data_IF_669458390796
#
_entry.id   IF_669458390796
#
_cell.length_a   1.000
_cell.length_b   1.000
_cell.length_c   1.000
_cell.angle_alpha   90.00
_cell.angle_beta   90.00
_cell.angle_gamma   90.00
#
_symmetry.space_group_name_H-M   'P 1'
#
loop_
_entity.id
_entity.type
_entity.pdbx_description
1 polymer ?
#
# COMPACT_ATOMS: atom_id res chain seq x y z
N UNK A 1 -3.90 12.65 18.91
CA UNK A 1 -5.11 12.01 18.71
C UNK A 1 -4.78 11.10 17.43
N UNK A 2 -5.97 9.90 17.89
CA UNK A 2 -5.58 9.24 16.43
C UNK A 2 -6.08 9.33 15.05
N UNK A 3 -5.20 8.82 14.13
CA UNK A 3 -5.97 9.21 12.88
C UNK A 3 -6.53 7.46 11.62
N UNK A 4 -7.18 7.67 11.06
CA UNK A 4 -7.43 6.45 10.09
C UNK A 4 -6.47 6.36 9.05
N UNK A 5 -6.12 5.59 9.27
CA UNK A 5 -4.63 5.40 7.74
C UNK A 5 -4.75 4.17 7.33
N UNK A 6 -4.10 4.52 6.03
CA UNK A 6 -4.83 2.76 5.30
C UNK A 6 -3.02 2.98 4.90
N UNK A 7 -2.51 1.96 4.85
CA UNK A 7 -1.23 1.34 3.83
C UNK A 7 -1.82 0.34 2.93
N UNK A 8 -1.34 0.68 1.70
CA UNK A 8 -1.06 -0.15 0.87
C UNK A 8 -0.27 -0.84 0.17
N UNK A 9 0.24 -2.04 -0.20
CA UNK A 9 1.50 -2.96 -0.04
C UNK A 9 1.71 -3.28 1.41
N UNK A 10 0.50 -3.26 2.46
CA UNK A 10 1.10 -3.51 3.82
C UNK A 10 1.90 -5.49 3.80
N UNK A 11 1.42 -5.65 2.97
CA UNK A 11 1.63 -7.44 2.98
C UNK A 11 3.19 -7.40 2.31
N UNK A 12 3.90 -6.51 2.01
CA UNK A 12 4.96 -6.46 1.55
C UNK A 12 6.29 -6.33 2.98
N UNK A 13 7.66 -6.42 2.75
CA UNK A 13 8.19 -5.65 3.62
C UNK A 13 8.19 -4.30 4.26
N UNK A 14 8.25 -3.31 3.54
CA UNK A 14 8.65 -2.45 4.11
C UNK A 14 6.43 -2.01 4.94
N UNK A 15 5.91 -2.35 4.02
CA UNK A 15 4.40 -1.80 4.36
C UNK A 15 4.21 -2.08 5.86
N UNK A 16 4.41 -3.98 5.69
CA UNK A 16 3.98 -4.53 6.99
C UNK A 16 5.04 -3.73 8.65
N UNK A 17 6.17 -3.13 8.18
CA UNK A 17 6.48 -2.77 9.12
C UNK A 17 6.21 -1.33 9.64
N UNK A 18 5.80 -0.86 8.41
CA UNK A 18 5.22 0.40 8.57
C UNK A 18 3.96 0.35 9.34
N UNK A 19 3.23 -0.35 8.70
CA UNK A 19 1.51 -0.48 9.41
C UNK A 19 1.92 -0.98 11.23
N UNK A 20 2.72 -2.08 11.28
CA UNK A 20 3.33 -2.25 12.75
C UNK A 20 3.36 -0.96 13.43
N UNK A 21 4.40 -0.42 12.96
CA UNK A 21 4.65 0.96 13.87
C UNK A 21 3.25 1.74 13.74
N UNK A 22 2.74 2.01 13.07
CA UNK A 22 1.68 2.87 12.66
C UNK A 22 0.17 2.60 14.24
N UNK A 23 0.42 1.77 14.42
CA UNK A 23 -0.39 0.61 15.11
C UNK A 23 -0.05 1.40 16.72
N UNK A 24 1.57 0.97 17.15
CA UNK A 24 2.11 0.89 17.67
C UNK A 24 1.84 2.52 18.89
N UNK A 25 1.71 3.15 17.24
CA UNK A 25 1.42 4.87 17.60
C UNK A 25 0.33 5.66 17.85
N UNK A 26 -0.40 4.39 18.18
CA UNK A 26 -2.08 4.45 18.69
C UNK A 26 -3.08 4.89 17.37
N UNK A 27 -2.64 4.84 15.87
CA UNK A 27 -3.13 5.07 14.75
C UNK A 27 -4.17 4.03 14.58
N UNK A 28 -5.38 4.30 13.91
CA UNK A 28 -6.37 3.09 13.32
C UNK A 28 -5.81 2.55 12.20
N UNK A 29 -5.00 1.66 11.67
CA UNK A 29 -4.42 0.83 10.53
C UNK A 29 -5.61 0.40 9.57
N UNK A 30 -5.39 0.81 8.29
CA UNK A 30 -6.42 -0.14 7.75
C UNK A 30 -5.28 -0.91 6.17
N UNK A 31 -4.59 -2.31 6.62
CA UNK A 31 -3.74 -2.98 5.88
C UNK A 31 -4.86 -3.35 4.65
N UNK A 32 -4.23 -2.53 3.22
CA UNK A 32 -4.72 -3.18 2.25
C UNK A 32 -3.31 -3.84 1.21
N UNK A 33 -3.93 -5.32 1.63
CA UNK A 33 -3.33 -6.57 0.87
C UNK A 33 -3.66 -6.86 -0.13
N UNK A 34 -2.39 -7.38 -1.09
CA UNK A 34 -3.21 -8.11 -2.32
C UNK A 34 -3.78 -8.99 -2.55
N UNK A 35 -4.88 -9.18 -2.50
CA UNK A 35 -5.58 -10.45 -2.74
C UNK A 35 -5.11 -11.66 -3.36
N UNK A 36 -4.55 -13.06 -2.78
CA UNK A 36 -4.82 -14.18 -3.04
C UNK A 36 -5.29 -15.50 -2.84
N UNK A 37 -5.21 -16.49 -3.44
CA UNK A 37 -6.37 -17.51 -3.45
C UNK A 37 -5.98 -18.29 -1.97
N UNK A 38 -4.33 -18.42 -1.65
CA UNK A 38 -4.05 -19.14 -0.08
C UNK A 38 -4.74 -18.43 0.98
N UNK A 39 -4.85 -17.44 0.61
CA UNK A 39 -5.55 -16.14 1.91
C UNK A 39 -4.11 -15.41 2.87
N UNK A 40 -3.18 -15.22 2.46
CA UNK A 40 -1.83 -15.12 2.76
C UNK A 40 -1.87 -13.66 2.94
N UNK A 41 -1.54 -13.14 3.90
CA UNK A 41 -1.34 -11.48 4.13
C UNK A 41 0.08 -11.07 4.22
N UNK A 42 1.06 -12.26 3.40
CA UNK A 42 2.64 -12.08 3.49
C UNK A 42 2.99 -11.52 4.74
N UNK A 43 4.08 -10.76 4.64
CA UNK A 43 4.56 -10.14 5.54
C UNK A 43 3.79 -9.98 7.39
N UNK A 44 2.33 -9.56 7.15
CA UNK A 44 1.63 -9.64 8.04
C UNK A 44 1.51 -10.38 8.70
N UNK A 45 1.43 -11.32 8.47
CA UNK A 45 1.32 -12.90 9.33
C UNK A 45 2.19 -13.34 10.06
N UNK A 46 3.69 -12.45 10.27
CA UNK A 46 4.86 -12.44 10.70
C UNK A 46 4.15 -11.51 12.28
N UNK A 47 4.02 -10.89 12.30
CA UNK A 47 3.62 -9.79 13.22
C UNK A 47 2.68 -10.30 14.53
N UNK A 48 3.29 -9.85 15.60
CA UNK A 48 2.92 -10.54 16.73
C UNK A 48 1.48 -10.46 16.58
N UNK A 49 0.54 -11.15 17.10
CA UNK A 49 -1.04 -11.37 17.32
C UNK A 49 -1.66 -10.14 17.75
N UNK A 50 -1.19 -9.34 19.08
CA UNK A 50 -1.73 -8.04 19.46
C UNK A 50 -1.68 -7.01 18.54
N UNK A 51 -0.78 -7.06 17.57
CA UNK A 51 -0.56 -6.11 16.62
C UNK A 51 -1.62 -6.41 15.59
N UNK A 52 -1.53 -7.46 14.72
CA UNK A 52 -2.14 -7.94 13.71
C UNK A 52 -3.81 -7.87 14.27
N UNK A 53 -3.95 -8.02 15.20
CA UNK A 53 -5.47 -7.79 15.27
C UNK A 53 -6.41 -6.59 15.63
N UNK A 54 -4.96 -5.69 15.91
CA UNK A 54 -5.73 -4.17 15.86
C UNK A 54 -5.66 -3.47 14.09
N UNK A 55 -5.20 -4.40 13.29
CA UNK A 55 -5.65 -4.12 11.82
C UNK A 55 -6.72 -4.36 11.36
N UNK A 56 -7.39 -3.36 10.69
CA UNK A 56 -8.51 -3.69 9.82
C UNK A 56 -7.79 -4.01 8.42
N UNK A 57 -8.13 -5.43 7.80
CA UNK A 57 -7.24 -6.42 6.92
C UNK A 57 -8.68 -6.02 5.81
N UNK A 58 -7.54 -5.42 4.43
CA UNK A 58 -8.54 -4.91 2.92
C UNK A 58 -8.06 -5.81 2.23
N UNK A 59 -8.55 -6.82 1.66
CA UNK A 59 -7.84 -7.68 0.53
C UNK A 59 -8.59 -7.19 -0.86
N UNK A 60 -7.73 -6.45 -1.71
CA UNK A 60 -7.75 -6.02 -2.61
C UNK A 60 -6.89 -6.00 -4.13
N UNK A 61 -6.95 -5.25 -4.77
CA UNK A 61 -5.57 -5.41 -6.06
C UNK A 61 -5.85 -3.37 -6.33
N UNK A 62 -4.67 -2.86 -6.24
CA UNK A 62 -4.57 -1.71 -6.28
C UNK A 62 -4.82 -1.08 -8.05
N UNK A 63 -4.82 -2.11 -8.65
CA UNK A 63 -5.21 -1.82 -9.99
C UNK A 63 -6.61 -1.79 -10.74
N UNK A 64 -7.29 -2.28 -9.23
CA UNK A 64 -9.01 -1.53 -9.00
C UNK A 64 -9.20 -0.65 -8.86
N UNK A 65 -9.72 0.40 -9.50
CA UNK A 65 -10.34 1.73 -9.03
C UNK A 65 -11.47 1.35 -8.03
N UNK A 66 -12.35 0.89 -8.12
CA UNK A 66 -13.70 0.60 -7.14
C UNK A 66 -13.14 -0.06 -5.51
N UNK A 67 -12.44 -0.95 -5.76
CA UNK A 67 -11.58 -1.75 -5.12
C UNK A 67 -11.10 -0.61 -3.73
N UNK A 68 -9.84 0.33 -4.61
CA UNK A 68 -8.94 1.30 -3.79
C UNK A 68 -10.16 2.52 -3.47
N UNK A 69 -10.84 2.99 -4.13
CA UNK A 69 -12.46 3.73 -3.72
C UNK A 69 -12.67 3.73 -1.98
N UNK A 70 -13.16 2.26 -2.07
CA UNK A 70 -14.09 1.48 -1.22
C UNK A 70 -12.85 1.41 0.25
N UNK A 71 -11.85 0.76 -0.05
CA UNK A 71 -10.85 0.63 0.48
C UNK A 71 -10.50 2.73 1.48
N UNK A 72 -10.61 2.85 0.79
CA UNK A 72 -9.73 4.25 1.18
C UNK A 72 -11.13 5.26 1.30
N UNK A 73 -12.39 5.22 1.44
CA UNK A 73 -13.30 5.72 2.61
C UNK A 73 -13.29 5.64 3.84
N UNK A 74 -13.57 6.82 4.24
CA UNK A 74 -12.88 6.94 5.57
C UNK A 74 -11.81 7.09 6.19
N UNK A 75 -10.99 6.78 5.25
CA UNK A 75 -9.40 7.18 5.87
C UNK A 75 -8.85 8.33 5.62
N UNK A 76 -8.03 8.93 6.78
CA UNK A 76 -8.02 10.41 6.75
C UNK A 76 -6.39 10.91 5.72
N UNK A 77 -5.81 9.65 5.89
CA UNK A 77 -4.41 9.32 5.53
C UNK A 77 -3.77 7.93 4.62
N UNK A 78 -3.21 8.02 3.60
CA UNK A 78 -2.83 6.74 2.71
C UNK A 78 -1.36 6.83 2.73
N UNK A 79 -0.64 5.62 2.82
CA UNK A 79 1.04 5.40 2.97
C UNK A 79 0.73 4.43 1.42
N UNK A 80 0.84 5.01 0.36
CA UNK A 80 0.80 3.99 -1.00
C UNK A 80 2.14 3.15 -1.23
N UNK A 81 2.37 2.41 -0.84
CA UNK A 81 3.62 0.54 -1.03
C UNK A 81 3.25 0.54 -2.22
N UNK A 82 2.48 0.24 -2.13
CA UNK A 82 1.93 -0.84 -3.22
C UNK A 82 2.71 -1.14 -4.65
N UNK A 83 3.70 -1.86 -5.08
CA UNK A 83 4.37 -1.67 -6.36
C UNK A 83 5.12 -2.74 -6.87
N UNK A 84 5.56 -3.28 -7.49
CA UNK A 84 6.02 -4.25 -8.39
C UNK A 84 7.56 -3.81 -8.54
N UNK A 85 8.76 -3.94 -7.84
CA UNK A 85 9.95 -3.50 -7.74
C UNK A 85 11.30 -4.34 -8.01
N UNK A 86 11.27 -5.58 -8.83
CA UNK A 86 12.04 -6.30 -9.27
C UNK A 86 12.33 -6.15 -10.75
N UNK A 87 13.58 -5.54 -10.87
CA UNK A 87 13.82 -4.64 -12.24
C UNK A 87 14.18 -5.62 -13.38
N UNK A 88 14.81 -7.28 -13.14
CA UNK A 88 14.77 -7.90 -14.47
C UNK A 88 13.01 -8.39 -14.70
N UNK A 89 12.32 -8.73 -13.91
CA UNK A 89 10.80 -9.21 -13.73
C UNK A 89 10.07 -8.11 -15.15
N UNK A 90 10.66 -6.48 -15.01
CA UNK A 90 10.26 -5.59 -15.58
C UNK A 90 10.56 -5.80 -17.15
N UNK A 91 11.36 -6.58 -17.25
CA UNK A 91 11.41 -6.61 -18.62
C UNK A 91 10.55 -8.22 -19.77
N UNK A 92 10.01 -8.74 -18.66
CA UNK A 92 9.62 -9.91 -18.95
C UNK A 92 7.87 -9.78 -18.93
N UNK A 93 7.55 -8.85 -18.15
CA UNK A 93 6.03 -8.30 -17.86
C UNK A 93 5.91 -6.97 -17.60
N UNK A 94 6.45 -6.22 -18.06
CA UNK A 94 6.34 -4.54 -18.74
C UNK A 94 4.57 -4.11 -18.32
N UNK A 95 3.72 -4.55 -18.68
CA UNK A 95 2.58 -4.10 -18.81
C UNK A 95 2.07 -4.39 -17.06
N UNK A 96 2.62 -5.45 -16.58
CA UNK A 96 2.14 -5.27 -14.86
C UNK A 96 3.15 -4.25 -13.73
N UNK A 97 3.71 -3.67 -14.38
CA UNK A 97 4.52 -2.41 -13.80
C UNK A 97 3.96 -1.47 -14.16
N UNK A 98 3.69 -0.98 -15.64
CA UNK A 98 2.49 0.27 -15.44
C UNK A 98 1.29 -0.28 -14.72
N UNK A 99 0.50 -1.49 -15.15
CA UNK A 99 -0.82 -1.62 -14.36
C UNK A 99 -0.88 -1.68 -12.75
N UNK A 100 0.21 -1.74 -12.47
CA UNK A 100 0.59 -1.69 -10.92
C UNK A 100 0.94 -0.50 -10.30
N UNK A 101 1.80 -0.21 -10.70
CA UNK A 101 2.82 1.17 -10.62
C UNK A 101 2.22 2.65 -10.67
N UNK A 102 1.58 2.50 -11.92
CA UNK A 102 1.01 3.76 -12.59
C UNK A 102 -0.40 4.03 -12.46
N UNK A 103 -0.67 3.38 -12.73
CA UNK A 103 -2.28 3.09 -13.02
C UNK A 103 -2.70 3.06 -11.52
N UNK A 104 -2.26 1.95 -10.32
CA UNK A 104 -2.30 2.02 -8.94
C UNK A 104 -2.18 2.85 -8.74
N UNK A 105 -1.17 3.76 -8.78
CA UNK A 105 -1.08 4.71 -7.92
C UNK A 105 -1.52 6.08 -8.59
N UNK A 106 -2.37 6.33 -9.72
CA UNK A 106 -3.39 6.69 -10.28
C UNK A 106 -4.95 6.96 -9.17
N UNK A 107 -5.02 5.62 -9.50
CA UNK A 107 -6.62 4.88 -8.52
C UNK A 107 -6.67 5.54 -7.28
N UNK A 108 -5.28 5.53 -6.40
CA UNK A 108 -5.35 6.15 -5.03
C UNK A 108 -5.08 7.68 -5.26
N UNK A 109 -4.71 8.36 -5.92
CA UNK A 109 -4.90 9.89 -6.03
C UNK A 109 -5.92 10.11 -6.78
N UNK A 110 -6.77 9.56 -7.25
CA UNK A 110 -8.07 10.00 -7.87
C UNK A 110 -9.38 9.83 -6.99
N UNK A 111 -9.18 8.46 -6.29
CA UNK A 111 -9.83 8.39 -5.07
C UNK A 111 -9.36 9.54 -3.79
N UNK A 112 -8.10 9.77 -3.82
CA UNK A 112 -8.05 10.57 -2.52
C UNK A 112 -9.25 11.83 -2.94
N UNK A 113 -8.56 12.63 -4.19
CA UNK A 113 -9.48 13.46 -4.72
C UNK A 113 -10.50 13.52 -4.47
N UNK A 114 -11.81 12.18 -4.92
CA UNK A 114 -12.72 12.19 -4.62
C UNK A 114 -13.49 12.06 -3.61
N UNK A 115 -12.81 11.85 -2.56
CA UNK A 115 -13.19 11.53 -1.45
C UNK A 115 -12.06 12.70 -0.13
N UNK A 116 -11.78 13.24 -0.45
CA UNK A 116 -11.16 14.39 0.17
C UNK A 116 -10.39 13.62 1.30
N UNK A 117 -9.38 13.34 0.78
CA UNK A 117 -8.54 12.28 1.64
C UNK A 117 -7.53 13.31 2.32
N UNK A 118 -7.04 13.34 3.32
CA UNK A 118 -6.42 14.61 3.87
C UNK A 118 -4.90 14.68 3.14
N UNK A 119 -4.47 13.58 3.38
CA UNK A 119 -2.70 13.39 3.28
C UNK A 119 -2.63 12.13 2.17
N UNK A 120 -2.23 11.87 1.09
CA UNK A 120 -1.43 10.54 0.79
C UNK A 120 0.09 11.13 0.34
N UNK A 121 0.97 10.05 1.13
CA UNK A 121 2.32 9.77 0.79
C UNK A 121 2.45 8.55 -0.43
N UNK A 122 3.47 9.08 -1.44
CA UNK A 122 3.53 7.65 -2.43
C UNK A 122 4.99 7.95 -2.20
N UNK A 123 5.58 6.55 -2.42
CA UNK A 123 6.92 5.80 -2.06
C UNK A 123 7.76 6.03 -3.62
N UNK A 124 8.30 6.89 -3.82
CA UNK A 124 9.39 6.79 -4.72
C UNK A 124 10.48 5.76 -4.62
N UNK A 125 11.53 6.22 -5.90
CA UNK A 125 13.01 5.54 -5.89
C UNK A 125 14.11 5.95 -5.89
N UNK A 126 15.28 5.96 -5.33
CA UNK A 126 16.25 6.25 -5.62
C UNK A 126 17.01 6.13 -7.27
N UNK A 127 16.17 4.49 -7.80
CA UNK A 127 16.32 4.51 -9.31
C UNK A 127 15.76 6.02 -10.11
N UNK A 128 14.78 6.79 -9.70
CA UNK A 128 14.48 7.90 -10.65
C UNK A 128 15.86 9.03 -11.34
N UNK A 129 17.27 8.80 -10.62
CA UNK A 129 17.98 9.14 -10.25
C UNK A 129 18.67 8.81 -11.75
N UNK A 130 18.84 7.61 -12.07
CA UNK A 130 19.77 6.96 -12.99
C UNK A 130 21.27 6.63 -12.20
N UNK A 131 22.36 6.38 -13.00
CA UNK A 131 23.41 6.02 -12.59
C UNK A 131 24.13 6.95 -11.93
N UNK A 132 24.67 6.82 -10.03
CA UNK A 132 25.78 7.54 -9.87
C UNK A 132 27.19 7.60 -10.35
N UNK A 133 27.50 8.93 -10.37
CA UNK A 133 28.74 8.92 -11.55
C UNK A 133 29.54 9.75 -10.19
N UNK A 134 29.51 9.51 -8.83
CA UNK A 134 30.49 9.32 -7.69
C UNK A 134 30.37 9.34 -6.48
#
# INVERSE_FOLDING_TARGET
>A
MSHTVMVTGADGFIGSHLAEELVKSGEKVRAFCLYNSFGSLGWIDTLPPEIRNEMDIFMGDVRDPNGVRTAMRGQERVFHLAALIAIPFSYHSPDSYVDTNIKGTLNVLNAARELGTQRVMVTSTSEVYGTAHH
#
